data_IF_533197674069
#
_entry.id   IF_533197674069
#
_cell.length_a   1.000
_cell.length_b   1.000
_cell.length_c   1.000
_cell.angle_alpha   90.00
_cell.angle_beta   90.00
_cell.angle_gamma   90.00
#
_symmetry.space_group_name_H-M   'P 1'
#
loop_
_entity.id
_entity.type
_entity.pdbx_description
1 polymer ?
#
# COMPACT_ATOMS: atom_id res chain seq x y z
N UNK A 1 -15.26 -15.20 -13.38
CA UNK A 1 -16.22 -14.09 -13.43
C UNK A 1 -15.58 -12.84 -13.73
N UNK A 2 -14.79 -12.16 -13.27
CA UNK A 2 -14.41 -10.97 -13.59
C UNK A 2 -13.54 -10.97 -14.90
N UNK A 3 -12.55 -12.11 -14.93
CA UNK A 3 -11.82 -12.61 -16.24
C UNK A 3 -12.82 -12.41 -17.84
N UNK A 4 -13.37 -13.09 -17.66
CA UNK A 4 -14.67 -13.64 -18.69
C UNK A 4 -15.72 -12.56 -18.91
N UNK A 5 -16.43 -11.60 -18.17
CA UNK A 5 -17.48 -10.49 -17.92
C UNK A 5 -16.60 -8.84 -18.21
N UNK A 6 -17.15 -8.26 -18.54
CA UNK A 6 -16.50 -6.58 -18.84
C UNK A 6 -17.99 -5.81 -17.29
N UNK A 7 -17.01 -6.38 -16.01
CA UNK A 7 -17.88 -6.12 -15.35
C UNK A 7 -17.30 -4.64 -14.98
N UNK A 8 -18.31 -3.26 -14.34
CA UNK A 8 -17.59 -1.92 -14.21
C UNK A 8 -18.30 -1.57 -13.21
N UNK A 9 -17.13 -0.85 -12.51
CA UNK A 9 -17.47 0.06 -11.35
C UNK A 9 -18.59 1.06 -11.48
N UNK A 10 -19.03 1.90 -10.63
CA UNK A 10 -20.12 3.02 -10.35
C UNK A 10 -18.70 4.71 -11.09
N UNK A 11 -17.79 4.06 -11.50
CA UNK A 11 -17.36 5.42 -12.00
C UNK A 11 -16.77 5.20 -13.58
N UNK A 12 -17.70 3.89 -14.57
CA UNK A 12 -17.53 3.21 -15.43
C UNK A 12 -16.60 2.65 -15.93
N UNK A 13 -15.36 2.19 -14.71
CA UNK A 13 -13.85 2.07 -15.03
C UNK A 13 -13.98 0.13 -14.74
N UNK A 14 -13.19 0.08 -15.42
CA UNK A 14 -13.33 -2.12 -15.71
C UNK A 14 -12.40 -2.46 -14.32
N UNK A 15 -13.70 -3.55 -13.85
CA UNK A 15 -13.21 -4.20 -12.20
C UNK A 15 -12.43 -4.96 -13.16
N UNK A 16 -10.82 -5.79 -13.42
CA UNK A 16 -10.24 -6.47 -13.62
C UNK A 16 -9.72 -7.67 -12.52
N UNK A 17 -9.16 -8.55 -13.10
CA UNK A 17 -9.29 -9.51 -12.15
C UNK A 17 -7.18 -8.88 -11.03
N UNK A 18 -6.50 -8.07 -12.22
CA UNK A 18 -5.28 -7.54 -11.39
C UNK A 18 -5.64 -6.28 -10.40
N UNK A 19 -7.04 -5.53 -10.86
CA UNK A 19 -7.48 -4.33 -10.04
C UNK A 19 -8.07 -4.64 -8.76
N UNK A 20 -8.51 -5.84 -9.49
CA UNK A 20 -9.33 -6.83 -7.51
C UNK A 20 -8.25 -7.20 -6.41
N UNK A 21 -6.95 -7.75 -7.30
CA UNK A 21 -5.96 -7.97 -6.30
C UNK A 21 -5.57 -7.05 -5.61
N UNK A 22 -5.88 -5.64 -5.81
CA UNK A 22 -5.29 -4.46 -5.15
C UNK A 22 -6.13 -4.36 -3.77
N UNK A 23 -7.26 -4.73 -3.95
CA UNK A 23 -7.77 -4.96 -2.39
C UNK A 23 -7.09 -5.41 -0.98
N UNK A 24 -5.90 -6.43 -1.41
CA UNK A 24 -5.08 -6.51 -0.55
C UNK A 24 -3.94 -5.52 0.01
N UNK A 25 -4.10 -4.69 -0.71
CA UNK A 25 -3.55 -3.37 0.48
C UNK A 25 -4.42 -3.31 1.65
N UNK A 26 -5.78 -3.52 1.98
CA UNK A 26 -6.09 -3.56 3.18
C UNK A 26 -5.50 -4.31 4.29
N UNK A 27 -4.79 -5.33 4.12
CA UNK A 27 -4.88 -6.37 4.94
C UNK A 27 -3.53 -6.07 5.45
N UNK A 28 -3.03 -5.22 5.72
CA UNK A 28 -1.75 -4.20 6.19
C UNK A 28 -2.44 -3.45 7.52
N UNK A 29 -3.63 -3.34 7.39
CA UNK A 29 -4.38 -2.61 8.55
C UNK A 29 -5.13 -3.61 9.89
N UNK A 30 -5.18 -3.34 10.98
CA UNK A 30 -5.35 -4.24 11.48
C UNK A 30 -6.67 -4.79 11.71
N UNK A 31 -8.05 -4.06 10.77
CA UNK A 31 -9.14 -4.81 10.86
C UNK A 31 -9.45 -4.89 9.22
N UNK A 32 -8.36 -5.14 8.53
CA UNK A 32 -7.83 -5.30 6.79
C UNK A 32 -8.64 -6.70 6.18
N UNK A 33 -7.88 -7.57 7.01
CA UNK A 33 -9.29 -8.80 6.66
C UNK A 33 -10.55 -8.91 7.11
N UNK A 34 -10.82 -8.50 8.00
CA UNK A 34 -12.62 -8.50 8.06
C UNK A 34 -13.54 -7.82 7.32
N UNK A 35 -12.67 -6.22 6.90
CA UNK A 35 -13.03 -5.43 5.88
C UNK A 35 -13.35 -5.86 4.77
N UNK A 36 -11.96 -6.89 3.86
CA UNK A 36 -12.01 -7.71 3.07
C UNK A 36 -13.08 -8.93 2.69
N UNK A 37 -13.36 -9.20 3.86
CA UNK A 37 -14.19 -10.67 4.23
C UNK A 37 -15.12 -10.29 3.85
N UNK A 38 -16.16 -9.42 4.84
CA UNK A 38 -17.51 -8.87 4.78
C UNK A 38 -17.70 -8.11 3.11
N UNK A 39 -17.15 -7.10 2.66
CA UNK A 39 -17.07 -6.72 1.64
C UNK A 39 -17.17 -8.08 0.51
N UNK A 40 -16.68 -9.65 0.50
CA UNK A 40 -17.05 -10.71 -0.70
C UNK A 40 -17.66 -11.25 -0.02
N UNK A 41 -18.89 -10.89 1.05
CA UNK A 41 -20.20 -11.90 1.56
C UNK A 41 -20.58 -11.34 1.17
N UNK A 42 -21.02 -10.23 0.30
CA UNK A 42 -22.02 -9.30 -0.20
C UNK A 42 -21.57 -9.51 -1.83
N UNK A 43 -21.06 -10.09 -2.55
CA UNK A 43 -20.22 -9.51 -3.54
C UNK A 43 -21.65 -9.95 -4.72
N UNK A 44 -22.27 -11.26 -4.49
CA UNK A 44 -23.18 -11.93 -5.16
C UNK A 44 -24.74 -11.42 -4.86
N UNK A 45 -25.59 -10.75 -5.81
CA UNK A 45 -27.31 -11.27 -5.62
C UNK A 45 -27.84 -12.04 -6.28
N UNK A 46 -28.98 -12.32 -6.49
CA UNK A 46 -29.68 -12.92 -7.58
C UNK A 46 -30.58 -12.32 -8.03
N UNK A 47 -30.47 -11.48 -9.37
CA UNK A 47 -30.97 -10.62 -10.02
C UNK A 47 -31.84 -11.77 -11.23
N UNK A 48 -32.67 -10.58 -11.64
CA UNK A 48 -33.97 -10.82 -12.86
C UNK A 48 -33.30 -11.67 -14.14
N UNK A 49 -32.13 -11.46 -14.06
CA UNK A 49 -31.93 -13.08 -15.31
C UNK A 49 -30.79 -13.80 -14.67
N UNK A 50 -30.80 -13.80 -13.09
CA UNK A 50 -29.77 -14.71 -12.55
C UNK A 50 -28.62 -14.03 -11.86
N UNK A 51 -27.71 -15.07 -11.23
CA UNK A 51 -26.71 -14.06 -10.46
C UNK A 51 -25.66 -13.49 -10.65
N UNK A 52 -26.16 -12.35 -10.42
CA UNK A 52 -24.91 -10.87 -10.77
C UNK A 52 -24.12 -10.20 -9.72
N UNK A 53 -23.33 -9.77 -9.99
CA UNK A 53 -22.48 -8.75 -8.49
C UNK A 53 -23.26 -7.55 -8.24
N UNK A 54 -23.39 -7.54 -6.82
CA UNK A 54 -24.14 -6.58 -6.08
C UNK A 54 -23.70 -5.17 -6.12
N UNK A 55 -24.84 -4.41 -6.57
CA UNK A 55 -24.23 -2.72 -6.46
C UNK A 55 -23.35 -2.41 -5.24
N UNK A 56 -23.68 -2.75 -3.77
CA UNK A 56 -23.14 -2.78 -2.88
C UNK A 56 -21.41 -2.95 -2.77
N UNK A 57 -21.36 -4.36 -3.86
CA UNK A 57 -20.24 -4.65 -3.59
C UNK A 57 -18.91 -3.83 -4.34
N UNK A 58 -19.79 -3.37 -5.97
CA UNK A 58 -18.85 -2.61 -6.91
C UNK A 58 -19.04 -1.46 -6.09
N UNK A 59 -19.49 -0.84 -5.56
CA UNK A 59 -19.63 0.12 -4.81
C UNK A 59 -18.41 0.08 -3.87
N UNK A 60 -18.28 -0.71 -2.69
CA UNK A 60 -17.28 -0.90 -1.64
C UNK A 60 -15.78 -1.23 -2.51
N UNK A 61 -15.39 -2.12 -3.19
CA UNK A 61 -14.31 -2.33 -3.94
C UNK A 61 -13.52 -1.12 -4.52
N UNK A 62 -14.92 -0.43 -5.45
CA UNK A 62 -14.56 1.12 -5.90
C UNK A 62 -14.04 2.14 -4.61
N UNK A 63 -14.65 2.08 -3.69
CA UNK A 63 -14.53 3.10 -2.31
C UNK A 63 -13.03 2.59 -1.30
N UNK A 64 -12.66 1.36 -1.45
CA UNK A 64 -10.85 0.59 -1.19
C UNK A 64 -10.07 1.22 -1.92
N UNK A 65 -10.43 2.00 -3.04
CA UNK A 65 -9.35 2.19 -4.17
C UNK A 65 -9.58 3.53 -4.35
N UNK A 66 -8.73 4.46 -3.83
CA UNK A 66 -8.98 5.92 -3.82
C UNK A 66 -7.80 6.08 -4.64
N UNK A 67 -6.90 5.82 -5.70
CA UNK A 67 -6.53 6.33 -6.78
C UNK A 67 -6.90 7.24 -7.16
N UNK A 68 -8.33 7.41 -7.92
CA UNK A 68 -8.64 8.72 -8.15
C UNK A 68 -9.29 9.84 -8.40
N UNK A 69 -8.68 10.02 -6.93
CA UNK A 69 -8.77 11.17 -5.91
C UNK A 69 -7.66 11.55 -5.38
N UNK A 70 -6.58 10.42 -5.26
CA UNK A 70 -5.52 10.75 -4.91
C UNK A 70 -4.19 10.34 -5.74
N UNK A 71 -3.77 11.12 -6.92
CA UNK A 71 -2.92 10.68 -7.96
C UNK A 71 -1.62 10.68 -7.29
N UNK A 72 -1.60 11.84 -6.88
CA UNK A 72 -0.07 12.04 -5.95
C UNK A 72 0.32 10.91 -5.21
N UNK A 73 -0.67 10.01 -4.66
CA UNK A 73 0.07 8.94 -3.69
C UNK A 73 0.40 7.21 -4.80
N UNK A 74 -0.34 7.43 -6.20
CA UNK A 74 0.07 7.01 -7.34
C UNK A 74 1.12 6.66 -8.12
N UNK A 75 0.98 8.28 -8.37
CA UNK A 75 2.44 8.79 -9.26
C UNK A 75 4.16 9.04 -8.53
N UNK A 76 3.66 9.37 -7.07
CA UNK A 76 4.87 9.51 -6.61
C UNK A 76 5.20 7.79 -5.73
N UNK A 77 4.39 7.05 -5.68
CA UNK A 77 4.78 5.53 -4.37
C UNK A 77 6.02 5.20 -4.68
N UNK A 78 6.80 4.77 -5.86
CA UNK A 78 7.90 4.50 -5.75
C UNK A 78 9.18 5.21 -5.58
N UNK A 79 8.58 6.59 -6.55
CA UNK A 79 9.74 7.53 -6.23
C UNK A 79 9.93 8.11 -4.69
N UNK A 80 9.38 8.11 -3.61
CA UNK A 80 9.92 8.42 -2.56
C UNK A 80 10.53 7.60 -1.91
N UNK A 81 11.21 6.40 -2.36
CA UNK A 81 12.30 5.56 -2.05
C UNK A 81 13.49 5.73 -2.51
N UNK A 82 13.66 6.29 -3.89
CA UNK A 82 14.63 6.49 -5.05
C UNK A 82 15.32 7.13 -4.73
N UNK A 83 17.07 6.51 -4.38
CA UNK A 83 18.18 7.23 -4.07
C UNK A 83 18.87 7.08 -5.36
N UNK A 84 19.87 7.46 -5.83
CA UNK A 84 20.87 7.15 -6.95
C UNK A 84 20.53 6.19 -7.81
N UNK A 85 19.14 6.34 -7.89
CA UNK A 85 18.65 4.76 -8.90
C UNK A 85 17.06 4.92 -8.99
N UNK A 86 17.09 4.44 -10.15
CA UNK A 86 15.39 4.62 -11.20
C UNK A 86 14.83 3.39 -10.66
N UNK A 87 13.53 3.65 -10.22
CA UNK A 87 12.55 2.71 -9.65
C UNK A 87 12.40 1.41 -10.36
N UNK A 88 12.07 1.85 -11.99
CA UNK A 88 12.20 1.17 -13.03
C UNK A 88 10.65 0.18 -13.01
N UNK A 89 9.79 0.98 -11.91
CA UNK A 89 8.46 -0.32 -11.74
C UNK A 89 9.01 -1.38 -11.17
N UNK A 90 9.73 -1.09 -9.83
CA UNK A 90 10.24 -2.17 -8.44
C UNK A 90 8.94 -3.43 -8.74
N UNK A 91 7.83 -3.16 -8.04
CA UNK A 91 7.27 -3.32 -8.01
C UNK A 91 6.06 -4.62 -8.98
N UNK A 92 6.31 -4.25 -10.35
CA UNK A 92 5.80 -4.38 -11.10
C UNK A 92 7.28 -6.04 -11.73
N UNK A 93 8.30 -5.40 -11.43
CA UNK A 93 9.16 -6.27 -11.67
C UNK A 93 9.52 -7.43 -10.86
N UNK A 94 9.27 -7.35 -9.52
CA UNK A 94 9.34 -8.02 -8.23
C UNK A 94 8.41 -9.06 -8.30
N UNK A 95 7.25 -8.18 -8.83
CA UNK A 95 5.79 -9.67 -8.63
C UNK A 95 6.33 -10.70 -9.60
N UNK A 96 7.29 -10.00 -10.78
CA UNK A 96 7.24 -10.85 -12.32
C UNK A 96 8.09 -12.02 -11.61
N UNK A 97 8.89 -12.22 -10.55
CA UNK A 97 9.55 -13.08 -10.05
C UNK A 97 8.89 -14.20 -9.12
N UNK A 98 7.42 -14.09 -8.96
CA UNK A 98 6.43 -14.34 -8.40
C UNK A 98 5.63 -15.27 -9.31
N UNK A 99 5.62 -15.99 -9.72
CA UNK A 99 4.45 -16.83 -10.44
C UNK A 99 2.87 -17.30 -9.81
N UNK A 100 2.93 -16.49 -8.85
CA UNK A 100 1.92 -17.26 -7.93
C UNK A 100 0.85 -16.24 -7.76
N UNK A 101 1.50 -15.33 -8.05
CA UNK A 101 0.37 -13.81 -8.18
C UNK A 101 -0.41 -13.48 -9.71
N UNK A 102 0.27 -14.42 -10.38
CA UNK A 102 -0.33 -14.46 -11.84
C UNK A 102 -1.78 -15.10 -11.61
N UNK A 103 -2.71 -14.24 -12.62
CA UNK A 103 -3.88 -14.80 -12.12
C UNK A 103 -3.96 -15.33 -13.13
N UNK A 104 -4.65 -16.71 -12.23
CA UNK A 104 -5.18 -18.54 -13.32
C UNK A 104 -6.02 -18.17 -12.69
N UNK A 105 -7.27 -19.51 -13.52
CA UNK A 105 -8.49 -20.05 -13.33
C UNK A 105 -8.33 -20.87 -11.70
N UNK A 106 -7.15 -22.00 -12.42
CA UNK A 106 -7.43 -22.58 -11.61
C UNK A 106 -5.77 -22.71 -10.55
N UNK A 107 -5.74 -21.75 -10.14
CA UNK A 107 -4.61 -21.56 -8.77
C UNK A 107 -5.22 -20.58 -7.77
N UNK A 108 -4.39 -20.40 -6.93
CA UNK A 108 -4.69 -19.22 -5.76
C UNK A 108 -5.22 -18.56 -6.24
N UNK A 109 -6.07 -17.50 -5.67
CA UNK A 109 -5.83 -15.74 -6.07
C UNK A 109 -5.58 -15.18 -4.45
N UNK A 110 -4.17 -14.91 -5.22
CA UNK A 110 -2.99 -14.07 -4.20
C UNK A 110 -3.71 -12.67 -4.27
N UNK A 111 -3.73 -11.78 -3.26
CA UNK A 111 -3.76 -10.61 -3.11
C UNK A 111 -2.48 -9.77 -2.80
N UNK A 112 -2.63 -7.96 -3.78
CA UNK A 112 -1.36 -7.50 -3.47
C UNK A 112 -1.18 -6.37 -2.80
N UNK A 113 -0.32 -6.52 -1.43
CA UNK A 113 -0.75 -5.13 -0.64
C UNK A 113 -0.18 -4.23 -1.63
N UNK A 114 0.36 -2.75 -0.77
CA UNK A 114 0.84 -1.57 -1.12
C UNK A 114 1.32 -1.23 -1.87
N UNK A 115 1.16 -1.28 -3.45
CA UNK A 115 2.01 -1.79 -4.61
C UNK A 115 1.05 -1.10 -5.48
N UNK A 116 2.13 0.10 -6.24
CA UNK A 116 1.32 0.67 -7.60
C UNK A 116 2.20 0.20 -8.72
N UNK A 117 1.36 -0.10 -9.95
CA UNK A 117 2.00 -0.52 -11.29
C UNK A 117 1.81 -0.14 -12.44
N UNK A 118 2.63 -0.51 -13.46
CA UNK A 118 2.18 0.71 -14.61
C UNK A 118 0.93 0.76 -15.55
N UNK A 119 0.21 -0.52 -15.33
CA UNK A 119 -0.79 -1.06 -16.07
C UNK A 119 -2.14 -0.43 -14.92
N UNK A 120 -2.06 0.30 -13.46
CA UNK A 120 -2.47 1.10 -13.49
C UNK A 120 -3.01 2.83 -13.90
N UNK A 121 -1.84 3.33 -14.46
CA UNK A 121 -2.00 4.85 -15.27
C UNK A 121 -2.36 4.13 -16.71
N UNK A 122 -3.11 2.94 -16.75
CA UNK A 122 -4.04 2.20 -17.98
C UNK A 122 -5.66 2.58 -17.89
N UNK A 123 -5.68 1.74 -16.74
CA UNK A 123 -6.89 0.95 -16.17
C UNK A 123 -7.93 2.23 -15.22
N UNK A 124 -7.49 2.82 -14.77
CA UNK A 124 -8.00 3.68 -13.91
C UNK A 124 -7.89 5.00 -14.64
N UNK A 125 -8.87 5.80 -15.14
CA UNK A 125 -9.23 6.85 -15.66
C UNK A 125 -8.49 8.04 -15.40
N UNK A 126 -9.02 8.57 -14.08
CA UNK A 126 -8.17 9.48 -13.78
C UNK A 126 -6.77 9.41 -13.53
N UNK A 127 -6.19 8.46 -13.56
CA UNK A 127 -4.85 8.34 -13.85
C UNK A 127 -3.50 7.82 -15.41
N UNK A 128 -5.13 7.63 -16.37
CA UNK A 128 -4.78 7.88 -17.13
C UNK A 128 -3.63 9.32 -17.92
N UNK A 129 -4.31 10.12 -17.84
CA UNK A 129 -3.17 11.74 -18.13
C UNK A 129 -1.71 11.88 -17.55
N UNK A 130 -1.87 10.82 -16.48
CA UNK A 130 -0.41 11.03 -15.88
C UNK A 130 0.70 9.92 -16.20
N UNK A 131 0.28 9.25 -17.04
CA UNK A 131 1.23 8.07 -17.61
C UNK A 131 2.06 8.01 -18.34
N UNK A 132 2.31 8.92 -19.15
CA UNK A 132 4.26 9.69 -19.54
C UNK A 132 4.83 10.19 -18.08
N UNK A 133 4.53 10.98 -17.80
CA UNK A 133 4.95 11.55 -16.24
C UNK A 133 5.11 10.44 -14.93
N UNK A 134 4.68 9.72 -14.97
CA UNK A 134 4.81 8.19 -14.75
C UNK A 134 6.15 7.26 -14.51
N UNK A 135 6.21 7.50 -16.34
CA UNK A 135 7.09 6.69 -16.72
C UNK A 135 8.40 7.63 -16.68
N UNK A 136 8.49 8.87 -17.13
CA UNK A 136 9.85 9.98 -16.65
C UNK A 136 10.14 9.50 -15.39
N UNK A 137 8.99 9.14 -14.44
CA UNK A 137 9.55 8.86 -12.91
C UNK A 137 9.85 8.00 -12.15
N UNK A 138 9.19 6.73 -13.48
CA UNK A 138 9.93 5.43 -13.35
C UNK A 138 11.53 5.26 -13.38
N UNK A 139 11.44 5.97 -14.64
CA UNK A 139 12.83 6.22 -15.51
C UNK A 139 14.28 6.60 -14.82
N UNK A 140 13.86 7.77 -13.99
CA UNK A 140 14.51 8.58 -13.68
C UNK A 140 15.56 8.14 -12.66
N UNK A 141 16.98 8.24 -13.02
CA UNK A 141 17.88 7.82 -11.84
C UNK A 141 18.78 8.81 -11.33
N UNK A 142 18.58 10.24 -11.50
CA UNK A 142 19.14 11.25 -10.76
C UNK A 142 18.49 11.56 -9.74
N UNK A 143 17.99 10.53 -9.10
CA UNK A 143 17.55 10.84 -7.34
C UNK A 143 18.41 11.40 -6.80
N UNK A 144 18.90 12.51 -5.52
CA UNK A 144 19.81 12.43 -4.80
C UNK A 144 19.68 11.52 -3.81
N UNK A 145 20.79 11.56 -2.40
CA UNK A 145 20.77 10.92 -1.77
C UNK A 145 19.48 11.81 -0.57
N UNK A 146 18.52 11.27 -0.21
CA UNK A 146 17.56 11.29 0.63
C UNK A 146 17.95 12.15 2.21
N UNK A 147 19.20 11.13 2.75
CA UNK A 147 19.32 11.10 3.86
C UNK A 147 21.21 11.31 3.95
N UNK A 148 21.53 12.08 4.96
CA UNK A 148 23.25 11.92 5.03
C UNK A 148 23.27 11.22 6.33
N UNK A 149 23.92 9.98 6.35
CA UNK A 149 24.14 9.32 7.60
C UNK A 149 24.72 9.79 8.64
N UNK A 150 25.80 10.61 7.86
CA UNK A 150 27.32 10.63 9.14
C UNK A 150 26.40 12.09 9.91
N UNK A 151 25.52 12.96 9.36
CA UNK A 151 24.09 13.69 9.81
C UNK A 151 23.56 13.36 10.95
N UNK A 152 22.63 12.01 10.40
CA UNK A 152 21.88 11.74 11.36
C UNK A 152 22.40 10.53 12.51
N UNK A 153 23.97 10.21 12.72
CA UNK A 153 24.68 9.82 13.63
C UNK A 153 25.02 10.75 14.70
N UNK A 154 25.16 11.99 14.20
CA UNK A 154 25.35 13.27 15.00
C UNK A 154 24.66 13.85 15.74
N UNK A 155 23.16 13.28 15.32
CA UNK A 155 21.73 13.78 15.91
C UNK A 155 22.04 13.76 17.48
N UNK A 156 21.28 14.98 17.97
CA UNK A 156 21.17 15.55 19.15
C UNK A 156 20.32 15.97 19.82
N UNK A 157 19.43 15.54 18.91
CA UNK A 157 17.74 16.24 18.94
C UNK A 157 17.40 14.33 19.64
N UNK A 158 16.76 13.94 20.71
CA UNK A 158 15.85 13.40 20.90
C UNK A 158 14.94 12.22 20.27
N UNK A 159 15.26 11.63 20.17
CA UNK A 159 13.69 10.53 18.83
C UNK A 159 13.23 9.73 19.56
N UNK A 160 11.88 9.31 18.95
CA UNK A 160 11.43 8.07 19.45
C UNK A 160 10.53 8.20 18.28
N UNK A 161 10.34 6.47 17.90
CA UNK A 161 10.03 5.71 16.90
C UNK A 161 9.04 4.40 17.29
N UNK A 162 7.70 4.19 16.68
CA UNK A 162 7.16 2.96 16.69
C UNK A 162 7.65 1.85 15.56
N UNK A 163 7.98 0.63 16.16
CA UNK A 163 8.09 -0.09 14.77
C UNK A 163 7.11 -1.08 15.21
N UNK A 164 6.20 -1.40 13.88
CA UNK A 164 4.93 -2.56 14.19
C UNK A 164 5.78 -3.74 13.84
N UNK A 165 5.65 -4.84 14.19
CA UNK A 165 6.44 -6.34 14.80
C UNK A 165 5.67 -7.10 13.28
N UNK A 166 4.43 -6.80 12.47
CA UNK A 166 4.03 -7.54 11.02
C UNK A 166 3.57 -6.32 10.34
N UNK A 167 4.02 -5.45 10.34
CA UNK A 167 4.18 -4.41 9.40
C UNK A 167 3.85 -4.97 7.94
N UNK A 168 3.25 -5.35 7.06
CA UNK A 168 3.10 -5.65 5.90
C UNK A 168 3.67 -5.00 4.29
N UNK A 169 3.56 -3.65 5.01
CA UNK A 169 4.30 -2.42 4.04
C UNK A 169 5.78 -2.25 4.64
N UNK A 170 6.11 -2.33 5.38
CA UNK A 170 7.51 -1.77 6.17
C UNK A 170 8.06 -2.82 7.11
N UNK A 171 9.01 -3.39 5.87
CA UNK A 171 9.96 -4.40 6.34
C UNK A 171 10.94 -4.10 8.00
N UNK A 172 10.15 -4.59 9.18
CA UNK A 172 11.03 -4.25 10.57
C UNK A 172 12.30 -4.27 10.60
N UNK A 173 13.20 -5.39 9.55
CA UNK A 173 14.68 -5.37 9.60
C UNK A 173 15.18 -3.90 9.10
N UNK A 174 14.44 -3.31 8.00
CA UNK A 174 14.92 -2.37 7.44
C UNK A 174 14.58 -0.66 8.15
N UNK A 175 13.51 -0.96 8.75
CA UNK A 175 13.06 -0.05 10.03
C UNK A 175 14.14 0.15 11.28
N UNK A 176 14.62 -1.24 11.60
CA UNK A 176 15.22 -1.13 13.17
C UNK A 176 16.84 -1.15 12.27
N UNK A 177 17.24 -0.96 11.23
CA UNK A 177 18.68 -0.78 10.53
C UNK A 177 18.91 1.29 10.70
N UNK A 178 17.27 1.58 10.16
CA UNK A 178 17.14 2.82 10.03
C UNK A 178 17.37 3.66 11.49
N UNK A 179 16.60 3.02 12.17
CA UNK A 179 16.67 3.75 13.94
C UNK A 179 17.79 3.43 14.30
N UNK A 180 18.63 2.52 13.97
CA UNK A 180 19.93 2.01 14.73
C UNK A 180 21.03 3.19 14.17
N UNK A 181 20.83 3.66 12.90
CA UNK A 181 21.27 4.98 12.29
C UNK A 181 21.44 5.88 12.92
N UNK A 182 20.24 6.16 14.01
CA UNK A 182 19.94 7.90 14.45
C UNK A 182 20.69 8.22 15.79
N UNK A 183 21.77 8.42 16.10
CA UNK A 183 21.81 8.65 17.42
C UNK A 183 20.72 9.48 18.09
N UNK A 184 20.49 8.40 19.38
CA UNK A 184 19.45 8.78 20.31
C UNK A 184 18.41 8.61 19.73
N UNK A 185 17.96 7.67 18.92
CA UNK A 185 16.55 7.10 18.60
C UNK A 185 16.01 6.49 19.61
N UNK A 186 15.27 6.56 19.97
CA UNK A 186 14.60 5.25 20.86
C UNK A 186 13.11 4.36 20.04
N UNK A 187 13.17 3.43 20.62
CA UNK A 187 12.29 2.23 19.39
C UNK A 187 11.42 1.78 20.17
N UNK A 188 9.96 1.89 20.05
CA UNK A 188 8.80 0.82 20.53
C UNK A 188 8.73 0.16 19.54
N UNK A 189 9.23 -1.41 19.62
CA UNK A 189 9.15 -2.33 18.90
C UNK A 189 7.82 -2.94 19.43
N UNK A 190 6.76 -3.34 18.86
CA UNK A 190 5.54 -3.98 19.11
C UNK A 190 4.80 -4.83 18.19
N UNK A 191 3.96 -5.52 18.95
CA UNK A 191 3.12 -6.11 17.77
C UNK A 191 1.67 -6.04 18.48
N UNK A 192 1.58 -5.36 19.14
CA UNK A 192 -0.40 -5.13 19.02
C UNK A 192 -0.63 -3.99 18.51
N UNK A 193 -0.02 -3.84 17.15
CA UNK A 193 -1.04 -2.87 16.17
C UNK A 193 -0.13 -3.14 15.14
N UNK A 194 -0.84 -3.25 13.77
CA UNK A 194 -0.37 -3.28 12.27
C UNK A 194 -0.04 -1.83 11.94
N UNK A 195 0.31 -1.53 10.40
CA UNK A 195 0.52 -0.76 9.76
C UNK A 195 -0.25 0.80 9.87
N UNK A 196 -2.33 0.41 10.25
CA UNK A 196 -2.99 1.58 10.84
C UNK A 196 -2.83 2.23 12.02
N UNK A 197 -1.69 1.87 13.09
CA UNK A 197 -1.72 2.00 14.44
C UNK A 197 -2.48 3.67 15.06
N UNK A 198 -2.14 4.60 14.02
CA UNK A 198 -2.31 5.82 14.53
C UNK A 198 -3.49 6.17 14.63
N UNK A 199 -3.77 5.50 13.10
CA UNK A 199 -5.65 5.59 12.61
C UNK A 199 -6.53 4.98 14.15
N UNK A 200 -6.07 3.98 14.42
CA UNK A 200 -6.38 2.70 15.11
C UNK A 200 -6.38 3.24 16.50
N UNK A 201 -5.41 3.63 16.95
CA UNK A 201 -5.14 4.44 18.73
C UNK A 201 -4.31 5.13 18.71
N UNK A 202 -4.45 6.64 18.32
CA UNK A 202 -3.53 7.46 17.99
C UNK A 202 -3.14 8.50 19.03
N UNK A 203 -4.07 7.88 20.30
CA UNK A 203 -3.81 8.96 21.41
C UNK A 203 -2.79 8.28 22.16
N UNK A 204 -2.95 6.56 22.30
CA UNK A 204 -1.84 5.83 22.81
C UNK A 204 -0.70 6.16 21.64
N UNK A 205 -0.35 5.76 21.01
CA UNK A 205 0.73 5.71 20.19
C UNK A 205 1.30 7.03 20.28
N UNK A 206 0.87 8.09 20.24
CA UNK A 206 1.31 9.47 20.20
C UNK A 206 1.81 9.58 21.33
N UNK A 207 0.96 9.46 22.17
CA UNK A 207 1.07 9.92 23.96
C UNK A 207 2.66 9.11 24.43
N UNK A 208 2.56 7.74 23.78
CA UNK A 208 3.71 6.96 24.29
C UNK A 208 5.16 7.43 23.56
N UNK A 209 4.74 7.87 22.28
CA UNK A 209 6.20 8.15 21.68
C UNK A 209 6.50 9.80 22.38
N UNK A 210 5.67 10.44 22.69
CA UNK A 210 5.90 11.83 23.23
C UNK A 210 6.81 11.14 24.58
N UNK A 211 6.26 10.26 26.00
CA UNK A 211 6.34 10.03 26.99
C UNK A 211 7.92 9.69 27.15
N UNK A 212 8.30 8.63 25.30
CA UNK A 212 9.89 8.49 25.12
C UNK A 212 10.49 9.36 25.13
N UNK A 213 10.50 10.27 24.77
CA UNK A 213 11.26 11.42 24.16
C UNK A 213 11.74 12.18 25.28
N UNK A 214 10.18 12.61 26.48
CA UNK A 214 10.64 12.81 27.34
C UNK A 214 11.39 12.26 28.52
N UNK A 215 11.83 10.93 28.19
CA UNK A 215 12.32 10.11 29.18
C UNK A 215 11.32 9.74 30.46
N UNK A 216 10.16 9.91 30.21
CA UNK A 216 8.92 9.49 31.42
C UNK A 216 8.59 7.76 31.69
N UNK A 217 9.06 7.06 29.83
CA UNK A 217 9.07 5.75 29.96
C UNK A 217 10.42 5.31 29.01
#
# INVERSE_FOLDING_TARGET
>A
HLAEHDVRLPTGDRLTPRRFQQLGLDFGASDGFERIHYLLEEAFVDGASGRELSYTFLRGVENAQHYDTNPIFAILHEAIYCQGKASRWSAERVRGEFPAFAFAADAPFLFTGEMIYPWMFEEYAALRPLQEAAEILAAYDGWPALYDPAVLQANTVPGAATIYYNDMYVDRTFAEQTAATICGMKTWITNEYEHNALRADGERVLGRLLQMVRGEV
#
